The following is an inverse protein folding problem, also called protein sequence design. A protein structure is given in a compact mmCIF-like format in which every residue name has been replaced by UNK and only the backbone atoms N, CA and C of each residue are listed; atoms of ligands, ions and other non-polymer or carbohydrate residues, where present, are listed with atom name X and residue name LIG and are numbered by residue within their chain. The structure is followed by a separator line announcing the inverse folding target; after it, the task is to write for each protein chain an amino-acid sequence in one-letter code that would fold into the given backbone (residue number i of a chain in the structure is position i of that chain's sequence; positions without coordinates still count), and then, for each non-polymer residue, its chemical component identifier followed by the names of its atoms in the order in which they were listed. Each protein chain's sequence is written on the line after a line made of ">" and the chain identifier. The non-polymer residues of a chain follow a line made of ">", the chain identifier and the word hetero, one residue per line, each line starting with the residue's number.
data_IF_631329093902
#
_entry.id   IF_631329093902
#
_cell.length_a   1.000
_cell.length_b   1.000
_cell.length_c   1.000
_cell.angle_alpha   90.00
_cell.angle_beta   90.00
_cell.angle_gamma   90.00
#
_symmetry.space_group_name_H-M   'P 1'
#
loop_
_entity.id
_entity.type
_entity.pdbx_description
1 polymer ?
#
# COMPACT_ATOMS: atom_id res chain seq x y z
N UNK A 1 -21.99 -3.22 8.05
CA UNK A 1 -21.66 -4.67 8.62
C UNK A 1 -20.20 -4.91 7.92
N UNK A 2 -19.77 -5.15 6.79
CA UNK A 2 -17.96 -5.66 6.68
C UNK A 2 -17.41 -4.83 7.32
N UNK A 3 -17.51 -3.57 7.79
CA UNK A 3 -15.94 -2.80 8.80
C UNK A 3 -15.73 -3.05 10.15
N UNK A 4 -17.20 -4.13 10.68
CA UNK A 4 -16.75 -4.42 11.85
C UNK A 4 -16.17 -5.89 12.03
N UNK A 5 -16.29 -6.55 11.00
CA UNK A 5 -15.73 -7.57 10.93
C UNK A 5 -14.07 -7.29 10.64
N UNK A 6 -13.76 -6.55 9.37
CA UNK A 6 -12.57 -6.16 9.11
C UNK A 6 -11.52 -5.84 10.03
N UNK A 7 -12.16 -4.84 11.24
CA UNK A 7 -11.76 -4.53 12.22
C UNK A 7 -11.12 -5.54 13.33
N UNK A 8 -12.22 -6.32 13.50
CA UNK A 8 -11.86 -7.35 14.70
C UNK A 8 -11.20 -8.27 14.17
N UNK A 9 -10.82 -8.59 12.91
CA UNK A 9 -10.10 -9.50 12.37
C UNK A 9 -8.62 -8.93 12.44
N UNK A 10 -8.57 -7.41 12.62
CA UNK A 10 -6.97 -6.91 13.03
C UNK A 10 -6.46 -7.00 14.12
N UNK A 11 -7.68 -6.66 14.97
CA UNK A 11 -7.53 -7.14 16.37
C UNK A 11 -6.86 -7.80 17.18
N UNK A 12 -7.50 -9.01 16.23
CA UNK A 12 -7.16 -10.43 16.71
C UNK A 12 -5.98 -11.05 15.92
N UNK A 13 -5.68 -10.47 14.74
CA UNK A 13 -4.32 -10.86 14.27
C UNK A 13 -3.39 -10.29 14.83
N UNK A 14 -3.15 -8.80 15.28
CA UNK A 14 -2.41 -8.15 16.32
C UNK A 14 -2.04 -9.09 17.85
N UNK A 15 -3.51 -9.09 18.25
CA UNK A 15 -3.15 -10.26 19.45
C UNK A 15 -2.61 -11.41 19.18
N UNK A 16 -3.09 -12.39 18.16
CA UNK A 16 -2.50 -13.54 18.39
C UNK A 16 -1.15 -13.49 17.53
N UNK A 17 -0.63 -12.52 17.08
CA UNK A 17 1.03 -11.57 17.03
C UNK A 17 1.91 -12.04 18.05
N UNK A 18 1.00 -10.83 18.62
CA UNK A 18 1.96 -10.28 20.33
C UNK A 18 1.80 -11.49 21.43
N UNK A 19 0.91 -12.81 21.02
CA UNK A 19 0.86 -14.06 22.03
C UNK A 19 2.01 -14.60 21.78
N UNK A 20 2.10 -14.37 20.71
CA UNK A 20 3.20 -15.22 20.24
C UNK A 20 5.10 -14.60 20.31
N UNK A 21 5.02 -13.76 21.13
CA UNK A 21 6.12 -13.07 21.19
C UNK A 21 6.43 -12.33 20.09
N UNK A 22 5.92 -11.64 19.08
CA UNK A 22 5.91 -11.32 18.19
C UNK A 22 5.79 -9.74 17.61
N UNK A 23 6.34 -8.77 17.24
CA UNK A 23 5.75 -7.36 17.02
C UNK A 23 5.01 -7.26 15.46
N UNK A 24 3.96 -6.83 16.15
CA UNK A 24 3.41 -6.67 15.04
C UNK A 24 3.56 -5.28 13.90
N UNK A 25 3.31 -5.08 12.66
CA UNK A 25 3.39 -3.87 11.93
C UNK A 25 2.71 -3.82 11.26
N UNK A 26 1.23 -3.18 11.79
CA UNK A 26 0.03 -2.97 10.61
C UNK A 26 0.69 -2.27 9.23
N UNK A 27 -0.16 -2.39 8.26
CA UNK A 27 0.23 -1.22 7.08
C UNK A 27 -0.83 -0.88 6.41
N UNK A 28 -0.95 0.64 5.85
CA UNK A 28 -2.50 0.51 5.53
C UNK A 28 -2.19 0.26 3.86
N UNK A 29 -3.83 -0.21 3.34
CA UNK A 29 -3.83 -0.67 2.05
C UNK A 29 -2.91 0.54 1.08
N UNK A 30 -1.59 0.04 0.42
CA UNK A 30 -1.37 0.79 -0.89
C UNK A 30 -2.68 1.48 -1.75
N UNK A 31 -2.74 3.15 -2.06
CA UNK A 31 -3.63 3.45 -3.05
C UNK A 31 -3.69 2.74 -4.28
N UNK A 32 -4.68 2.80 -5.11
CA UNK A 32 -4.67 2.33 -6.15
C UNK A 32 -4.44 4.10 -6.94
N UNK A 33 -4.57 4.06 -8.50
CA UNK A 33 -4.37 4.78 -9.33
C UNK A 33 -5.98 5.26 -9.76
N UNK A 34 -6.35 6.09 -9.43
CA UNK A 34 -7.66 6.80 -9.49
C UNK A 34 -7.57 8.20 -9.42
N UNK A 35 -7.87 8.65 -10.92
CA UNK A 35 -7.78 10.31 -11.10
C UNK A 35 -9.37 10.49 -11.40
N UNK A 36 -9.95 11.96 -11.41
CA UNK A 36 -11.00 12.26 -11.76
C UNK A 36 -10.71 13.40 -12.21
N UNK A 37 -10.77 14.26 -13.50
CA UNK A 37 -10.02 15.37 -14.27
C UNK A 37 -8.80 15.93 -13.81
N UNK A 38 -7.99 14.48 -14.12
CA UNK A 38 -6.14 15.19 -13.60
C UNK A 38 -6.00 15.43 -11.72
N UNK A 39 -7.10 15.37 -11.16
CA UNK A 39 -6.75 14.63 -9.44
C UNK A 39 -6.93 13.55 -9.27
N UNK A 40 -5.48 13.17 -8.28
CA UNK A 40 -6.09 12.01 -7.89
C UNK A 40 -6.95 12.31 -6.92
N UNK A 41 -7.85 10.76 -6.59
CA UNK A 41 -8.58 10.39 -5.74
C UNK A 41 -8.55 8.93 -5.48
N UNK A 42 -8.75 9.19 -3.95
CA UNK A 42 -8.52 7.73 -3.05
C UNK A 42 -10.05 6.91 -3.10
N UNK A 43 -9.87 5.60 -3.42
CA UNK A 43 -10.86 4.85 -3.45
C UNK A 43 -10.85 3.30 -2.37
N UNK A 44 -10.37 3.77 -1.19
CA UNK A 44 -10.44 2.29 -0.25
C UNK A 44 -11.14 3.17 0.77
N UNK A 45 -11.97 4.13 0.81
CA UNK A 45 -12.88 4.99 1.72
C UNK A 45 -12.40 5.18 3.24
N UNK A 46 -13.07 4.30 4.19
CA UNK A 46 -12.92 4.01 5.54
C UNK A 46 -11.82 2.81 5.93
N UNK A 47 -11.24 2.51 4.56
CA UNK A 47 -10.21 0.93 5.24
C UNK A 47 -8.96 1.97 6.19
N UNK A 48 -8.55 2.52 5.13
CA UNK A 48 -7.15 3.00 6.23
C UNK A 48 -7.28 3.74 7.07
N UNK A 49 -8.27 4.63 7.83
CA UNK A 49 -8.62 4.63 8.82
C UNK A 49 -8.72 3.48 9.76
N UNK A 50 -9.53 2.63 9.52
CA UNK A 50 -9.24 1.41 10.79
C UNK A 50 -8.24 1.05 10.95
N UNK A 51 -7.45 0.92 10.20
CA UNK A 51 -6.08 0.02 10.44
C UNK A 51 -5.37 1.04 11.42
N UNK A 52 -5.42 2.64 10.92
CA UNK A 52 -4.88 3.74 12.00
C UNK A 52 -5.45 3.45 13.22
N UNK A 53 -6.55 3.69 13.13
CA UNK A 53 -7.26 3.34 14.81
C UNK A 53 -7.17 2.15 15.47
N UNK A 54 -6.95 1.10 14.78
CA UNK A 54 -6.60 -0.70 15.57
C UNK A 54 -4.98 -0.55 15.66
N UNK A 55 -4.18 -0.10 14.87
CA UNK A 55 -3.04 0.45 15.63
C UNK A 55 -2.34 1.19 16.32
N UNK A 56 -3.09 2.02 16.71
CA UNK A 56 -3.38 3.33 17.93
C UNK A 56 -4.18 2.65 19.29
N UNK A 57 -5.21 2.01 19.02
CA UNK A 57 -5.64 1.36 19.98
C UNK A 57 -4.99 -0.29 20.44
N UNK A 58 -4.50 -0.72 19.73
CA UNK A 58 -3.56 -1.83 20.08
C UNK A 58 -1.80 -1.51 20.20
N UNK A 59 -1.92 -0.26 20.24
CA UNK A 59 -0.35 0.07 21.00
C UNK A 59 0.25 -0.68 20.14
N UNK A 60 0.12 -0.40 18.23
CA UNK A 60 0.99 -1.76 17.30
C UNK A 60 1.83 -0.41 16.24
N UNK A 61 2.67 -0.91 16.19
CA UNK A 61 3.37 -0.20 14.77
C UNK A 61 2.68 -0.36 14.02
N UNK A 62 3.04 1.06 13.04
CA UNK A 62 1.74 1.46 11.30
C UNK A 62 3.02 1.76 10.83
N UNK A 63 2.52 1.36 9.53
CA UNK A 63 3.15 1.90 8.46
C UNK A 63 2.23 2.60 7.77
N UNK A 64 1.65 3.73 7.35
CA UNK A 64 0.94 4.39 6.30
C UNK A 64 1.17 4.80 4.70
N UNK A 65 1.16 2.94 4.48
CA UNK A 65 1.65 3.23 2.72
C UNK A 65 0.85 3.79 2.52
N UNK A 66 -0.94 3.85 2.43
CA UNK A 66 -1.97 4.64 1.99
C UNK A 66 -1.62 6.14 1.50
N UNK A 67 -0.99 6.53 2.68
CA UNK A 67 -0.89 8.49 2.71
C UNK A 67 0.73 8.13 1.90
N UNK A 68 1.39 7.53 1.67
CA UNK A 68 3.16 7.91 1.05
C UNK A 68 2.44 7.18 -0.57
N UNK A 69 1.87 6.25 -0.48
CA UNK A 69 1.63 5.60 -2.24
C UNK A 69 0.70 6.94 -2.63
N UNK A 70 -0.57 7.59 -2.17
CA UNK A 70 -1.62 8.43 -2.38
C UNK A 70 -0.62 9.71 -2.88
N UNK A 71 0.60 9.77 -2.18
CA UNK A 71 1.27 11.62 -2.18
C UNK A 71 2.33 11.10 -3.58
N UNK A 72 2.75 9.90 -3.90
CA UNK A 72 3.58 9.53 -4.61
C UNK A 72 2.85 9.72 -5.94
N UNK A 73 2.00 8.97 -6.25
CA UNK A 73 1.14 8.72 -7.35
C UNK A 73 0.38 10.06 -7.77
N UNK A 74 -0.41 10.94 -6.52
CA UNK A 74 -0.47 12.75 -6.90
C UNK A 74 0.36 13.12 -7.43
N UNK A 75 2.08 13.31 -7.03
CA UNK A 75 2.84 13.77 -7.37
C UNK A 75 2.97 13.49 -8.85
N UNK A 76 3.29 12.47 -9.00
CA UNK A 76 3.61 11.99 -10.61
C UNK A 76 2.67 11.95 -11.79
N UNK A 77 1.14 12.26 -10.98
CA UNK A 77 0.41 13.12 -11.95
C UNK A 77 -0.26 11.85 -13.01
N UNK A 78 -1.71 11.84 -13.69
CA UNK A 78 -2.18 11.07 -14.39
C UNK A 78 -1.75 10.14 -15.57
N UNK A 79 -0.96 10.73 -16.04
CA UNK A 79 -0.65 10.27 -17.13
C UNK A 79 0.78 9.31 -16.84
N UNK A 80 1.74 10.17 -15.69
CA UNK A 80 2.77 9.63 -16.17
C UNK A 80 3.05 8.46 -14.71
N UNK A 81 1.89 8.23 -13.95
CA UNK A 81 1.92 7.23 -13.02
C UNK A 81 1.60 6.04 -13.60
N UNK A 82 1.06 6.27 -15.15
CA UNK A 82 0.56 4.87 -15.68
C UNK A 82 1.46 3.28 -15.83
N UNK A 83 3.09 4.71 -15.77
CA UNK A 83 4.23 3.21 -15.72
C UNK A 83 3.95 2.72 -14.42
N UNK A 84 3.58 2.59 -13.61
CA UNK A 84 3.46 1.70 -12.37
C UNK A 84 2.94 0.85 -12.00
N UNK A 85 1.57 1.01 -13.32
CA UNK A 85 0.46 0.04 -13.12
C UNK A 85 0.56 -0.82 -13.98
N UNK A 86 -0.02 -1.95 -14.52
CA UNK A 86 -0.47 -2.89 -15.38
C UNK A 86 -1.14 -2.32 -16.56
N UNK A 87 -0.07 -1.57 -17.38
CA UNK A 87 -1.06 -1.03 -19.02
C UNK A 87 0.35 -1.63 -19.68
N UNK A 88 -0.63 -2.46 -20.49
CA UNK A 88 0.02 -3.06 -21.55
C UNK A 88 -0.64 -2.68 -22.99
N UNK A 89 -0.03 -1.86 -24.51
CA UNK A 89 -0.24 -1.46 -25.54
C UNK A 89 -0.81 -2.58 -26.16
N UNK A 90 -1.87 -2.73 -27.17
CA UNK A 90 -2.31 -3.44 -27.91
C UNK A 90 -1.33 -3.98 -28.96
N UNK A 91 -1.37 -5.47 -29.35
CA UNK A 91 -0.35 -6.06 -30.05
C UNK A 91 1.34 -5.80 -29.43
N UNK A 92 1.37 -5.66 -28.52
CA UNK A 92 2.80 -5.71 -27.69
C UNK A 92 3.03 -7.18 -26.99
N UNK A 93 2.18 -7.56 -26.89
CA UNK A 93 2.44 -8.36 -25.61
C UNK A 93 1.15 -9.84 -26.49
N UNK A 94 1.26 -11.25 -26.68
CA UNK A 94 0.77 -12.44 -27.32
C UNK A 94 -0.05 -12.91 -25.97
N UNK A 95 -0.30 -12.31 -24.56
CA UNK A 95 -0.44 -12.99 -23.42
C UNK A 95 -2.03 -11.92 -23.90
N UNK A 96 -1.87 -10.87 -24.23
CA UNK A 96 -3.04 -9.71 -23.91
C UNK A 96 -3.18 -8.91 -25.07
N UNK A 97 -3.22 -9.97 -26.28
CA UNK A 97 -3.41 -8.93 -27.36
C UNK A 97 -4.23 -7.35 -27.72
N UNK A 98 -5.19 -7.50 -27.23
CA UNK A 98 -5.94 -6.13 -27.12
C UNK A 98 -5.31 -5.47 -26.22
N UNK A 99 -4.38 -5.29 -25.71
CA UNK A 99 -3.66 -4.82 -24.43
C UNK A 99 -4.79 -4.66 -23.26
N UNK A 100 -3.89 -4.04 -22.13
CA UNK A 100 -4.72 -4.21 -20.45
C UNK A 100 -4.24 -2.67 -20.15
N UNK A 101 -5.72 -1.93 -19.62
CA UNK A 101 -5.43 -0.84 -18.63
C UNK A 101 -5.90 -1.03 -17.12
N UNK A 102 -5.03 -1.18 -16.80
CA UNK A 102 -5.06 -1.52 -14.91
C UNK A 102 -4.52 -0.51 -13.94
N UNK A 103 -5.45 -0.14 -13.61
CA UNK A 103 -5.39 1.10 -12.07
C UNK A 103 -4.95 0.30 -10.75
N UNK A 104 -5.13 -0.78 -10.52
CA UNK A 104 -4.68 -1.31 -9.56
C UNK A 104 -3.27 -2.61 -9.00
N UNK A 105 -3.29 -3.39 -10.33
CA UNK A 105 -2.14 -4.17 -9.79
C UNK A 105 -0.79 -3.17 -10.54
N UNK A 106 0.70 -3.46 -10.16
CA UNK A 106 1.44 -2.82 -10.71
C UNK A 106 2.08 -3.60 -11.69
N UNK A 107 2.96 -2.69 -12.22
CA UNK A 107 4.24 -3.47 -13.10
C UNK A 107 5.13 -3.43 -12.27
N UNK A 108 6.40 -3.75 -12.96
CA UNK A 108 7.97 -4.24 -12.20
C UNK A 108 7.96 -3.57 -11.53
N UNK A 109 8.32 -1.90 -12.17
CA UNK A 109 8.20 -0.41 -11.88
C UNK A 109 7.38 0.20 -10.77
N UNK A 110 6.41 -0.32 -10.63
CA UNK A 110 5.65 0.31 -9.70
C UNK A 110 5.56 -0.23 -8.42
N UNK A 111 6.08 -1.81 -8.76
CA UNK A 111 6.18 -2.61 -7.84
C UNK A 111 7.44 -2.53 -6.60
N UNK A 112 8.13 -1.86 -6.85
CA UNK A 112 9.36 -1.41 -7.03
C UNK A 112 9.47 0.16 -6.08
N UNK A 113 8.63 0.58 -7.04
CA UNK A 113 8.49 1.87 -5.94
C UNK A 113 7.56 1.82 -4.65
N UNK A 114 6.57 0.81 -4.94
CA UNK A 114 5.59 0.48 -3.77
C UNK A 114 6.96 -0.33 -2.52
N UNK A 115 7.54 -1.05 -2.87
CA UNK A 115 7.99 -1.47 -2.16
C UNK A 115 9.24 -0.34 -1.55
N UNK A 116 9.91 0.30 -2.14
CA UNK A 116 10.35 1.34 -1.73
C UNK A 116 10.03 2.42 -0.26
N UNK A 117 8.56 2.87 -0.59
CA UNK A 117 7.79 3.36 0.17
C UNK A 117 7.74 2.62 1.57
N UNK A 118 7.62 1.59 1.33
CA UNK A 118 7.60 0.62 2.82
C UNK A 118 8.89 0.48 3.45
N UNK A 119 9.72 0.21 2.65
CA UNK A 119 11.63 0.88 3.51
C UNK A 119 11.34 1.76 3.90
N UNK A 120 11.09 3.11 3.02
CA UNK A 120 10.97 4.37 3.95
C UNK A 120 9.97 4.35 5.44
N UNK A 121 9.01 4.01 5.61
CA UNK A 121 8.36 3.31 6.75
C UNK A 121 8.65 2.72 7.28
N UNK A 122 9.87 1.94 7.68
CA UNK A 122 10.68 0.91 7.81
C UNK A 122 11.82 1.71 8.60
N UNK A 123 12.62 2.54 8.31
CA UNK A 123 13.65 3.65 8.90
C UNK A 123 12.50 4.56 9.75
N UNK A 124 11.22 4.50 9.42
CA UNK A 124 10.78 5.83 9.89
C UNK A 124 10.26 5.37 11.66
N UNK A 125 9.83 4.09 11.42
CA UNK A 125 9.81 3.42 12.80
C UNK A 125 11.19 3.11 13.41
N UNK A 126 12.63 3.42 12.90
CA UNK A 126 13.67 3.00 13.08
C UNK A 126 13.58 1.67 13.86
N UNK A 127 13.71 0.92 13.73
CA UNK A 127 13.56 -0.81 14.00
C UNK A 127 14.81 -1.22 13.93
N UNK A 128 15.67 -1.49 14.34
CA UNK A 128 16.92 -1.81 14.31
C UNK A 128 17.25 -2.81 13.61
N UNK A 129 16.39 -3.94 14.16
CA UNK A 129 16.68 -5.52 13.82
C UNK A 129 16.54 -5.44 12.08
N UNK A 130 15.62 -4.78 11.66
CA UNK A 130 15.02 -4.28 10.17
C UNK A 130 16.24 -3.70 9.42
N UNK A 131 16.35 -2.32 10.04
CA UNK A 131 16.82 -1.28 9.29
C UNK A 131 18.35 -1.65 9.15
N UNK A 132 19.04 -2.44 9.79
CA UNK A 132 20.51 -2.78 9.34
C UNK A 132 20.53 -3.83 8.68
N UNK A 133 19.49 -4.56 8.20
CA UNK A 133 19.80 -5.34 7.11
C UNK A 133 19.06 -5.12 5.40
N UNK A 134 18.64 -3.72 5.35
CA UNK A 134 18.56 -3.37 4.40
C UNK A 134 19.23 -2.93 3.40
N UNK A 135 19.40 -3.48 2.48
CA UNK A 135 20.36 -3.32 1.11
C UNK A 135 20.56 -1.65 1.17
N UNK A 136 21.14 -0.73 1.20
CA UNK A 136 21.52 0.31 0.54
C UNK A 136 21.19 0.62 -0.79
#
# INVERSE_FOLDING_TARGET
>A
MLFRSYKKNLIKFVTEVKTKGATPILVTPVSRRKFKKGVFSDSHGVYPEIVKEVAQKENTLLIDLQAKSADAISKQGDEKSKQWFNYVAAGTNPIVPDGKSDDTHFSETGAMKMASLVVEGVRELNLKGLVQNLKR
#
